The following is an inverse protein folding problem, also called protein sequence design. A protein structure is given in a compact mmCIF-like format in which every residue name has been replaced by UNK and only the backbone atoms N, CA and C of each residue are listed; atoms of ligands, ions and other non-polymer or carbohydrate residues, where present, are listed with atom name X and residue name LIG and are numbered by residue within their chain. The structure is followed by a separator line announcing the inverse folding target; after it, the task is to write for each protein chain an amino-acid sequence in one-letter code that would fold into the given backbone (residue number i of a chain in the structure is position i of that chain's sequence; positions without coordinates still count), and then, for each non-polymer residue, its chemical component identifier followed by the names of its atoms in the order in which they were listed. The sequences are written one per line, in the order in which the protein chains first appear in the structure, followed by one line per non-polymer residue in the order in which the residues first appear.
data_IF_050624314202
#
_entry.id   IF_050624314202
#
_cell.length_a   1.000
_cell.length_b   1.000
_cell.length_c   1.000
_cell.angle_alpha   90.00
_cell.angle_beta   90.00
_cell.angle_gamma   90.00
#
_symmetry.space_group_name_H-M   'P 1'
#
loop_
_entity.id
_entity.type
_entity.pdbx_description
1 polymer ?
#
# COMPACT_ATOMS: atom_id res chain seq x y z
N UNK A 1 11.83 -7.17 -11.52
CA UNK A 1 11.51 -5.70 -12.31
C UNK A 1 11.01 -5.74 -12.93
N UNK A 2 9.87 -7.00 -13.19
CA UNK A 2 8.58 -6.99 -14.09
C UNK A 2 7.46 -6.15 -13.20
N UNK A 3 7.33 -5.90 -12.29
CA UNK A 3 6.06 -5.30 -11.49
C UNK A 3 6.24 -3.87 -11.53
N UNK A 4 7.56 -2.99 -11.38
CA UNK A 4 7.83 -2.05 -10.97
C UNK A 4 7.88 -1.18 -12.65
N UNK A 5 8.67 -1.89 -13.53
CA UNK A 5 7.98 -1.17 -14.91
C UNK A 5 7.00 -1.33 -15.68
N UNK A 6 5.47 -2.08 -15.11
CA UNK A 6 4.48 -2.60 -15.39
C UNK A 6 3.46 -1.31 -14.52
N UNK A 7 3.43 -1.18 -13.35
CA UNK A 7 2.81 -0.09 -12.02
C UNK A 7 3.60 0.93 -12.72
N UNK A 8 4.41 1.25 -13.08
CA UNK A 8 4.88 2.64 -13.88
C UNK A 8 4.13 3.09 -15.22
N UNK A 9 3.43 2.34 -16.21
CA UNK A 9 2.59 2.48 -16.81
C UNK A 9 1.00 3.03 -16.20
N UNK A 10 0.63 2.18 -15.24
CA UNK A 10 -0.43 2.61 -14.45
C UNK A 10 -0.71 4.15 -13.99
N UNK A 11 0.66 4.68 -13.40
CA UNK A 11 1.06 5.63 -12.76
C UNK A 11 1.01 6.98 -13.50
N UNK A 12 1.47 6.57 -14.81
CA UNK A 12 2.17 7.70 -15.86
C UNK A 12 1.11 8.78 -16.30
N UNK A 13 0.40 9.05 -15.64
CA UNK A 13 -0.30 9.99 -15.08
C UNK A 13 -0.91 11.09 -13.91
N UNK A 14 0.05 10.20 -13.20
CA UNK A 14 0.51 10.77 -11.88
C UNK A 14 1.22 12.16 -11.47
N UNK A 15 1.14 13.05 -12.13
CA UNK A 15 1.91 14.53 -11.38
C UNK A 15 1.60 14.39 -10.19
N UNK A 16 2.80 14.79 -8.75
CA UNK A 16 2.73 15.21 -7.60
C UNK A 16 2.94 14.36 -6.47
N UNK A 17 4.53 14.46 -6.03
CA UNK A 17 4.53 14.91 -4.91
C UNK A 17 5.96 16.39 -4.65
N UNK A 18 5.76 17.39 -5.00
CA UNK A 18 6.91 18.13 -4.62
C UNK A 18 6.76 19.04 -3.37
N UNK A 19 5.46 18.60 -2.90
CA UNK A 19 5.27 19.37 -1.46
C UNK A 19 6.25 18.83 0.15
N UNK A 20 5.99 17.83 -0.10
CA UNK A 20 6.74 16.68 0.83
C UNK A 20 8.67 17.09 0.64
N UNK A 21 8.68 16.87 -0.57
CA UNK A 21 10.34 17.55 -0.87
C UNK A 21 10.67 18.97 -0.60
N UNK A 22 9.47 19.74 -0.74
CA UNK A 22 9.96 20.59 -0.45
C UNK A 22 10.19 21.32 0.87
N UNK A 23 9.16 20.56 1.59
CA UNK A 23 8.98 20.97 3.24
C UNK A 23 10.52 20.74 4.00
N UNK A 24 10.87 19.46 3.49
CA UNK A 24 12.36 18.83 4.17
C UNK A 24 13.44 19.26 3.73
N UNK A 25 13.55 19.11 2.30
CA UNK A 25 14.69 19.83 0.90
C UNK A 25 15.03 21.03 1.35
N UNK A 26 14.69 22.23 2.28
CA UNK A 26 14.62 23.47 2.35
C UNK A 26 15.68 23.89 3.76
N UNK A 27 15.91 22.71 4.27
CA UNK A 27 16.23 22.94 5.80
C UNK A 27 17.89 22.44 5.78
N UNK A 28 18.63 23.67 5.38
CA UNK A 28 20.14 24.15 6.38
C UNK A 28 20.41 23.12 7.15
N UNK A 29 21.58 22.33 7.25
CA UNK A 29 22.17 21.72 8.52
C UNK A 29 22.49 22.22 9.61
N UNK A 30 21.25 22.65 10.55
CA UNK A 30 21.60 24.00 11.70
C UNK A 30 21.12 22.38 12.47
N UNK A 31 21.57 22.84 13.60
CA UNK A 31 21.96 21.72 15.02
C UNK A 31 20.20 21.51 15.33
N UNK A 32 19.65 20.62 15.94
CA UNK A 32 18.51 20.38 17.01
C UNK A 32 18.49 21.74 17.71
N UNK A 33 17.25 22.80 17.53
CA UNK A 33 17.24 23.53 18.72
C UNK A 33 16.54 22.76 19.78
N UNK A 34 16.41 23.46 21.53
CA UNK A 34 15.65 22.50 22.20
C UNK A 34 14.21 23.22 22.17
N UNK A 35 13.87 23.92 21.25
CA UNK A 35 12.53 23.39 20.93
C UNK A 35 12.06 22.20 20.51
N UNK A 36 12.84 21.69 19.35
CA UNK A 36 12.99 21.24 18.63
C UNK A 36 12.64 19.26 19.55
N UNK A 37 13.48 19.37 20.36
CA UNK A 37 13.64 18.23 21.59
C UNK A 37 12.62 17.99 22.30
N UNK A 38 11.97 19.02 22.98
CA UNK A 38 10.68 19.28 23.69
C UNK A 38 9.36 18.85 22.85
N UNK A 39 9.30 18.98 21.70
CA UNK A 39 8.43 18.83 20.77
C UNK A 39 8.85 17.26 20.46
N UNK A 40 9.29 16.89 20.30
CA UNK A 40 9.79 15.48 19.71
C UNK A 40 9.56 14.48 20.54
N UNK A 41 9.49 14.87 22.20
CA UNK A 41 9.09 14.44 23.63
C UNK A 41 8.01 14.59 23.67
N UNK A 42 7.34 15.27 23.92
CA UNK A 42 5.69 15.90 23.49
C UNK A 42 4.90 14.21 22.31
N UNK A 43 5.48 15.05 20.97
CA UNK A 43 5.59 13.94 20.32
C UNK A 43 5.23 12.32 20.20
N UNK A 44 5.96 11.81 21.30
CA UNK A 44 6.31 10.55 21.91
C UNK A 44 5.34 10.29 22.32
N UNK A 45 5.04 11.10 23.65
CA UNK A 45 3.90 10.98 24.55
C UNK A 45 2.56 11.08 24.04
N UNK A 46 2.21 11.75 22.78
CA UNK A 46 1.07 11.57 22.17
C UNK A 46 0.66 10.25 21.27
N UNK A 47 1.78 9.56 20.97
CA UNK A 47 1.78 8.56 20.57
C UNK A 47 1.62 7.02 21.51
N UNK A 48 2.25 7.47 22.56
CA UNK A 48 2.39 6.46 23.58
C UNK A 48 0.54 6.77 24.23
N UNK A 49 -0.52 7.82 24.15
CA UNK A 49 -1.37 8.20 24.55
C UNK A 49 -2.36 7.67 23.33
N UNK A 50 -2.21 7.20 22.30
CA UNK A 50 -2.97 7.17 20.79
C UNK A 50 -3.54 8.27 20.04
N UNK A 51 -3.00 9.35 20.71
CA UNK A 51 -3.34 10.53 20.26
C UNK A 51 -2.83 11.24 18.85
N UNK A 52 -3.39 10.39 17.83
CA UNK A 52 -2.88 10.20 16.44
C UNK A 52 -3.10 11.81 15.69
N UNK A 53 -3.99 12.69 16.13
CA UNK A 53 -4.71 14.00 15.62
C UNK A 53 -3.89 14.79 16.22
N UNK A 54 -3.43 15.24 17.36
CA UNK A 54 -2.38 15.80 18.06
C UNK A 54 -1.59 15.71 17.68
N UNK A 55 -0.57 14.25 17.61
CA UNK A 55 0.78 13.74 16.87
C UNK A 55 0.86 13.92 15.53
N UNK A 56 0.00 14.28 15.02
CA UNK A 56 -0.06 14.81 13.44
C UNK A 56 -0.21 16.33 13.77
N UNK A 57 -0.40 17.06 14.53
CA UNK A 57 -0.16 18.85 14.67
C UNK A 57 1.04 18.98 14.95
N UNK A 58 1.87 17.79 15.71
CA UNK A 58 3.22 18.08 15.83
C UNK A 58 3.98 17.78 14.87
N UNK A 59 3.88 16.43 13.99
CA UNK A 59 4.77 15.87 12.77
C UNK A 59 4.71 17.03 11.98
N UNK A 60 3.22 17.96 11.83
CA UNK A 60 3.30 19.08 11.04
C UNK A 60 3.95 20.45 11.26
N UNK A 61 4.02 20.70 12.64
CA UNK A 61 5.28 21.41 12.66
C UNK A 61 6.57 21.43 13.30
N UNK A 62 6.83 20.12 12.76
CA UNK A 62 8.80 20.02 13.58
C UNK A 62 9.18 20.34 11.78
N UNK A 63 10.20 20.74 11.90
CA UNK A 63 11.19 21.58 10.88
C UNK A 63 11.89 19.86 9.91
N UNK A 64 12.37 18.99 10.95
CA UNK A 64 12.81 17.58 10.47
C UNK A 64 12.11 16.78 10.32
N UNK A 65 11.81 15.64 10.00
CA UNK A 65 11.02 14.32 10.21
C UNK A 65 11.66 13.70 11.22
N UNK A 66 10.97 13.31 12.43
CA UNK A 66 11.07 12.81 13.64
C UNK A 66 11.83 11.31 13.17
N UNK A 67 12.13 10.30 14.55
CA UNK A 67 12.65 9.24 14.10
C UNK A 67 12.13 8.38 13.72
N UNK A 68 12.56 7.94 12.73
CA UNK A 68 11.93 6.91 11.36
C UNK A 68 10.82 5.72 12.14
N UNK A 69 11.10 4.99 13.43
CA UNK A 69 10.24 4.64 14.15
C UNK A 69 8.76 4.99 14.56
N UNK A 70 9.33 6.65 15.00
CA UNK A 70 8.33 7.38 15.55
C UNK A 70 7.53 7.89 14.05
N UNK A 71 7.72 8.00 13.02
CA UNK A 71 6.98 8.20 12.10
C UNK A 71 6.41 7.02 11.48
N UNK A 72 6.82 5.84 11.76
CA UNK A 72 6.30 4.42 11.54
C UNK A 72 4.88 4.08 11.92
N UNK A 73 5.24 4.40 13.54
CA UNK A 73 4.04 4.45 14.41
C UNK A 73 2.97 5.32 14.01
N UNK A 74 2.99 6.95 13.84
CA UNK A 74 2.23 7.44 13.86
C UNK A 74 1.39 7.36 12.34
N UNK A 75 1.89 6.71 11.52
CA UNK A 75 1.50 6.38 9.82
C UNK A 75 0.24 5.35 10.18
N UNK A 76 0.64 4.33 11.02
CA UNK A 76 0.44 2.74 11.43
C UNK A 76 -1.28 3.10 11.97
N UNK A 77 -0.97 4.43 13.18
CA UNK A 77 -1.86 4.47 13.96
C UNK A 77 -3.21 5.40 13.09
N UNK A 78 -3.05 5.94 12.19
CA UNK A 78 -3.67 7.57 11.22
C UNK A 78 -4.41 6.51 10.82
N UNK A 79 -3.57 5.15 9.60
CA UNK A 79 -4.31 4.40 8.65
C UNK A 79 -5.07 3.23 9.61
N UNK A 80 -5.08 3.19 10.84
CA UNK A 80 -6.09 2.15 11.44
C UNK A 80 -7.44 2.89 11.69
N UNK A 81 -7.31 3.97 11.48
CA UNK A 81 -8.73 5.00 11.72
C UNK A 81 -9.65 4.71 10.41
N UNK A 82 -8.98 5.03 9.04
CA UNK A 82 -9.35 4.53 7.76
C UNK A 82 -10.38 5.50 7.62
N UNK A 83 -10.06 7.19 8.17
CA UNK A 83 -10.92 8.00 7.50
C UNK A 83 -10.25 8.81 6.41
N UNK A 84 -10.52 9.31 5.40
CA UNK A 84 -10.29 9.63 4.80
C UNK A 84 -9.35 11.13 4.81
N UNK A 85 -9.16 11.57 5.77
CA UNK A 85 -8.47 12.92 6.13
C UNK A 85 -7.12 11.91 6.95
N UNK A 86 -7.25 11.34 7.69
CA UNK A 86 -6.28 10.04 8.43
C UNK A 86 -5.25 9.63 7.34
N UNK A 87 -6.28 9.01 6.45
CA UNK A 87 -5.42 8.10 5.25
C UNK A 87 -4.43 8.80 4.46
N UNK A 88 -4.81 10.19 4.08
CA UNK A 88 -4.19 11.21 3.53
C UNK A 88 -2.75 11.56 4.16
N UNK A 89 -3.14 11.96 5.69
CA UNK A 89 -2.12 12.06 6.72
C UNK A 89 -1.12 10.89 6.98
N UNK A 90 -1.76 10.09 6.65
CA UNK A 90 -0.55 8.39 7.14
C UNK A 90 0.30 8.57 5.86
N UNK A 91 -0.17 8.42 4.75
CA UNK A 91 0.13 8.41 3.57
C UNK A 91 1.39 9.53 3.71
N UNK A 92 0.97 10.12 3.88
CA UNK A 92 2.16 11.42 4.30
C UNK A 92 3.51 11.55 4.76
N UNK A 93 2.86 10.76 5.93
CA UNK A 93 4.17 10.84 6.92
C UNK A 93 4.77 9.44 6.52
N UNK A 94 4.18 8.22 5.86
CA UNK A 94 4.54 7.11 5.17
C UNK A 94 5.69 7.76 3.91
N UNK A 95 5.20 8.44 3.18
CA UNK A 95 6.07 9.27 2.38
C UNK A 95 7.57 10.18 3.09
N UNK A 96 7.59 10.41 4.61
CA UNK A 96 8.76 10.79 5.21
C UNK A 96 9.64 9.55 5.47
N UNK A 97 9.07 8.59 5.58
CA UNK A 97 9.83 7.05 6.06
C UNK A 97 10.21 6.62 4.83
N UNK A 98 9.69 6.85 3.72
CA UNK A 98 10.45 5.86 2.60
C UNK A 98 11.47 6.95 1.92
N UNK A 99 11.12 8.17 2.01
CA UNK A 99 12.16 8.95 1.27
C UNK A 99 13.56 9.59 2.08
N UNK A 100 13.75 8.89 3.25
CA UNK A 100 14.76 8.81 4.14
C UNK A 100 15.84 7.77 3.52
N UNK A 101 16.89 8.62 2.95
CA UNK A 101 18.11 7.77 2.17
C UNK A 101 18.66 6.99 3.05
N UNK A 102 18.50 6.84 4.40
CA UNK A 102 19.66 5.81 5.59
C UNK A 102 17.88 4.95 5.92
N UNK A 103 17.00 5.07 5.60
CA UNK A 103 16.35 3.78 6.01
C UNK A 103 16.26 2.56 5.41
N UNK A 104 16.44 1.60 6.51
CA UNK A 104 16.95 0.22 6.25
C UNK A 104 14.81 -0.25 6.66
N UNK A 105 14.57 -0.93 5.80
CA UNK A 105 13.40 -1.65 5.94
C UNK A 105 13.15 -2.69 7.15
N UNK A 106 12.38 -2.52 7.78
CA UNK A 106 12.00 -3.19 9.10
C UNK A 106 10.73 -3.97 9.07
N UNK A 107 10.19 -4.75 10.13
CA UNK A 107 9.10 -4.89 9.95
C UNK A 107 7.70 -3.97 10.33
N UNK A 108 8.39 -2.68 11.12
CA UNK A 108 7.65 -1.74 11.17
C UNK A 108 7.20 -0.85 9.80
N UNK A 109 8.46 -1.05 8.92
CA UNK A 109 8.02 -0.29 7.64
C UNK A 109 7.35 -1.34 6.92
N UNK A 110 7.68 -2.59 6.93
CA UNK A 110 6.34 -3.41 6.60
C UNK A 110 4.83 -3.37 7.01
N UNK A 111 4.77 -3.12 8.20
CA UNK A 111 3.35 -3.06 8.51
C UNK A 111 3.10 -1.68 8.24
N UNK A 112 3.58 -0.34 8.28
CA UNK A 112 3.19 1.08 8.21
C UNK A 112 2.41 0.76 6.63
N UNK A 113 3.49 -0.06 5.43
CA UNK A 113 3.22 0.24 4.36
C UNK A 113 1.82 -0.82 3.89
N UNK A 114 1.65 -1.90 4.83
CA UNK A 114 0.22 -2.72 4.52
C UNK A 114 -0.70 -2.14 5.18
N UNK A 115 -0.37 -1.70 6.41
CA UNK A 115 -2.26 -0.56 6.86
C UNK A 115 -2.33 0.46 6.04
N UNK A 116 -0.83 1.31 5.80
CA UNK A 116 -1.52 2.51 4.92
C UNK A 116 -2.00 2.32 3.35
N UNK A 117 -1.53 1.18 2.88
CA UNK A 117 -2.11 0.13 1.58
C UNK A 117 -3.74 0.21 1.83
N UNK A 118 -4.03 -0.51 2.82
CA UNK A 118 -5.44 -1.26 3.54
C UNK A 118 -5.92 0.23 3.82
N UNK A 119 -5.83 0.96 4.21
CA UNK A 119 -6.53 2.59 4.10
C UNK A 119 -7.23 3.10 2.95
N UNK A 120 -5.91 3.27 2.18
CA UNK A 120 -6.19 3.39 1.06
C UNK A 120 -7.62 2.55 -0.03
N UNK A 121 -7.15 1.95 -0.09
CA UNK A 121 -8.19 0.68 -0.75
C UNK A 121 -9.53 0.85 0.20
N UNK A 122 -9.92 0.81 1.17
CA UNK A 122 -11.10 1.29 1.48
C UNK A 122 -11.62 2.13 1.54
N UNK A 123 -10.92 3.74 1.60
CA UNK A 123 -11.03 4.60 1.34
C UNK A 123 -11.59 4.69 -0.42
N UNK A 124 -11.23 4.23 -1.38
CA UNK A 124 -11.12 3.90 -3.16
C UNK A 124 -10.25 5.13 -3.37
N UNK A 125 -9.00 4.99 -2.77
CA UNK A 125 -7.95 6.02 -3.27
C UNK A 125 -7.10 4.94 -4.00
N UNK A 126 -7.56 4.36 -4.79
CA UNK A 126 -6.67 3.40 -6.01
C UNK A 126 -5.45 3.77 -6.34
N UNK A 127 -5.37 5.18 -6.91
CA UNK A 127 -4.00 5.78 -7.46
C UNK A 127 -3.08 5.72 -6.56
N UNK A 128 -3.06 6.15 -4.94
CA UNK A 128 -2.55 6.09 -3.86
C UNK A 128 -2.15 4.91 -3.31
N UNK A 129 -3.28 3.82 -3.73
CA UNK A 129 -2.49 2.58 -2.74
C UNK A 129 -1.65 1.84 -4.20
N UNK A 130 -1.92 2.35 -5.29
CA UNK A 130 -0.86 1.69 -5.86
C UNK A 130 0.55 2.65 -6.16
N UNK A 131 0.95 3.90 -5.80
CA UNK A 131 2.14 4.27 -5.45
C UNK A 131 2.72 3.64 -4.36
N UNK A 132 1.80 3.54 -3.58
CA UNK A 132 2.55 2.74 -2.17
C UNK A 132 2.95 1.50 -2.07
N UNK A 133 2.18 0.61 -2.80
CA UNK A 133 2.31 -0.83 -3.27
C UNK A 133 3.76 -0.60 -4.40
N UNK A 134 3.85 -0.08 -5.09
CA UNK A 134 4.98 0.71 -6.22
C UNK A 134 6.24 0.66 -4.85
N UNK A 135 6.26 1.54 -4.14
CA UNK A 135 7.17 1.94 -3.10
C UNK A 135 7.93 0.94 -2.41
N UNK A 136 6.68 0.05 -1.73
CA UNK A 136 6.83 -0.81 -0.81
C UNK A 136 7.94 -2.05 -1.85
N UNK A 137 7.73 -1.96 -2.55
CA UNK A 137 8.33 -3.31 -3.90
C UNK A 137 9.75 -2.69 -4.26
N UNK A 138 10.00 -1.45 -4.44
CA UNK A 138 10.75 -0.71 -4.22
C UNK A 138 11.65 -0.63 -3.18
N UNK A 139 11.44 -0.52 -2.52
CA UNK A 139 12.43 -0.95 -0.89
C UNK A 139 12.66 -2.30 -0.64
N UNK A 140 12.06 -3.55 -1.62
CA UNK A 140 11.88 -4.79 -1.13
C UNK A 140 11.33 -4.79 -0.12
N UNK A 141 10.23 -3.96 0.63
CA UNK A 141 9.39 -4.40 1.44
C UNK A 141 8.13 -5.24 0.62
N UNK A 142 7.70 -6.50 1.29
CA UNK A 142 7.05 -7.36 0.52
C UNK A 142 5.34 -6.73 1.37
N UNK A 143 4.28 -6.90 0.67
CA UNK A 143 3.11 -6.75 0.94
C UNK A 143 2.63 -8.23 1.59
N UNK A 144 1.45 -8.31 2.29
CA UNK A 144 0.91 -9.46 2.60
C UNK A 144 -0.12 -10.04 1.31
N UNK A 145 -1.00 -11.27 1.39
CA UNK A 145 -1.62 -12.14 0.72
C UNK A 145 -2.83 -11.00 0.78
N UNK A 146 -3.54 -10.69 1.84
CA UNK A 146 -4.43 -9.54 2.01
C UNK A 146 -4.36 -8.29 1.14
N UNK A 147 -3.37 -7.52 1.19
CA UNK A 147 -3.18 -6.38 0.46
C UNK A 147 -3.03 -6.58 -0.91
N UNK A 148 -2.83 -7.78 -2.03
CA UNK A 148 -2.44 -8.15 -2.86
C UNK A 148 -3.85 -8.05 -3.64
N UNK A 149 -4.71 -8.93 -2.72
CA UNK A 149 -6.26 -9.98 -3.09
C UNK A 149 -6.86 -8.10 -3.03
N UNK A 150 -6.60 -7.19 -2.12
CA UNK A 150 -7.31 -5.62 -2.27
C UNK A 150 -7.03 -4.88 -3.53
N UNK A 151 -5.65 -4.99 -3.72
CA UNK A 151 -5.55 -4.45 -5.32
C UNK A 151 -5.44 -4.69 -6.32
N UNK A 152 -5.77 -6.25 -6.27
CA UNK A 152 -6.66 -6.59 -7.67
C UNK A 152 -7.81 -6.45 -7.70
N UNK A 153 -8.64 -6.51 -6.62
CA UNK A 153 -10.27 -6.46 -6.69
C UNK A 153 -10.58 -4.74 -6.60
N UNK A 154 -9.11 -4.23 -6.84
CA UNK A 154 -9.72 -2.67 -6.64
C UNK A 154 -9.43 -2.12 -7.93
N UNK A 155 -8.48 -2.74 -8.94
CA UNK A 155 -7.96 -2.74 -9.92
C UNK A 155 -9.74 -3.20 -10.67
N UNK A 156 -10.21 -4.39 -10.40
CA UNK A 156 -11.74 -4.85 -11.13
C UNK A 156 -12.12 -3.93 -10.93
N UNK A 157 -12.56 -3.44 -9.84
CA UNK A 157 -13.59 -2.87 -9.81
C UNK A 157 -12.68 -1.08 -10.22
N UNK A 158 -12.26 -0.88 -10.73
CA UNK A 158 -11.69 0.01 -11.88
C UNK A 158 -11.90 -0.20 -13.26
N UNK A 159 -12.35 -1.33 -13.49
CA UNK A 159 -12.10 -1.88 -15.01
C UNK A 159 -11.05 -1.97 -15.59
N UNK A 160 -9.63 -2.14 -14.42
CA UNK A 160 -8.30 -2.13 -15.34
C UNK A 160 -8.08 -4.00 -14.48
N UNK A 161 -9.01 -4.58 -15.43
CA UNK A 161 -8.53 -6.08 -15.46
C UNK A 161 -7.43 -6.76 -16.08
N UNK A 162 -6.84 -6.53 -16.92
CA UNK A 162 -5.79 -6.65 -17.65
C UNK A 162 -4.29 -6.27 -16.76
N UNK A 163 -4.11 -5.55 -15.48
CA UNK A 163 -3.71 -5.08 -14.83
C UNK A 163 -3.89 -5.51 -13.64
N UNK A 164 -5.01 -6.50 -13.39
CA UNK A 164 -5.45 -7.06 -12.21
C UNK A 164 -4.84 -8.46 -12.44
N UNK A 165 -4.94 -9.10 -13.28
CA UNK A 165 -3.84 -10.31 -14.03
C UNK A 165 -2.52 -10.63 -14.33
N UNK A 166 -1.80 -8.87 -14.23
CA UNK A 166 -0.50 -9.20 -14.23
C UNK A 166 -0.43 -9.09 -12.40
N UNK A 167 -0.82 -8.61 -11.92
CA UNK A 167 -0.71 -8.79 -10.43
C UNK A 167 -0.25 -9.98 -10.25
N UNK A 168 -1.60 -10.72 -10.36
CA UNK A 168 -2.08 -12.29 -9.79
C UNK A 168 -0.74 -12.97 -10.05
N UNK A 169 -0.27 -12.51 -11.58
CA UNK A 169 0.88 -13.09 -12.05
C UNK A 169 1.95 -13.18 -11.50
N UNK A 170 2.60 -12.20 -10.92
CA UNK A 170 3.25 -11.58 -10.00
C UNK A 170 3.58 -12.33 -8.86
N UNK A 171 2.82 -12.59 -8.59
CA UNK A 171 2.63 -13.32 -7.12
C UNK A 171 2.83 -14.48 -7.31
N UNK A 172 2.10 -14.96 -8.31
CA UNK A 172 2.06 -16.43 -8.63
C UNK A 172 3.07 -17.18 -8.98
N UNK A 173 3.73 -16.29 -9.46
CA UNK A 173 4.85 -16.58 -10.02
C UNK A 173 6.22 -16.14 -9.03
N UNK A 174 5.81 -15.70 -7.67
CA UNK A 174 7.08 -15.69 -6.87
C UNK A 174 6.97 -16.58 -5.65
N UNK A 175 8.21 -17.15 -5.12
CA UNK A 175 7.73 -18.08 -3.88
C UNK A 175 7.79 -17.83 -2.46
N UNK A 176 7.18 -16.61 -2.38
CA UNK A 176 7.04 -16.02 -0.74
C UNK A 176 5.71 -15.67 -0.58
N UNK A 177 4.57 -15.75 -1.82
CA UNK A 177 2.88 -15.05 -1.58
C UNK A 177 2.24 -16.42 -2.17
N UNK A 178 1.36 -17.28 -1.86
CA UNK A 178 0.71 -17.68 -2.36
C UNK A 178 -0.90 -16.99 -2.81
N UNK A 179 -0.95 -17.23 -3.86
CA UNK A 179 -2.48 -16.68 -3.68
C UNK A 179 -3.41 -17.90 -4.03
N UNK A 180 -4.77 -17.61 -3.30
CA UNK A 180 -5.24 -18.24 -2.49
C UNK A 180 -7.06 -18.03 -3.76
N UNK A 181 -7.82 -18.93 -2.98
CA UNK A 181 -9.04 -19.26 -4.09
C UNK A 181 -9.88 -17.82 -3.92
N UNK A 182 -9.86 -16.93 -2.95
CA UNK A 182 -10.64 -15.52 -2.85
C UNK A 182 -9.64 -14.44 -4.00
N UNK A 183 -7.93 -14.93 -4.48
CA UNK A 183 -7.84 -14.03 -4.93
C UNK A 183 -8.33 -14.37 -6.15
N UNK A 184 -8.01 -15.36 -6.55
CA UNK A 184 -8.62 -15.90 -8.23
C UNK A 184 -9.80 -15.32 -8.31
N UNK A 185 -10.57 -15.73 -7.33
CA UNK A 185 -12.40 -16.06 -7.74
C UNK A 185 -12.72 -14.55 -8.03
N UNK A 186 -12.24 -13.54 -7.32
CA UNK A 186 -12.74 -12.22 -7.53
C UNK A 186 -12.35 -11.66 -8.98
N UNK A 187 -10.88 -12.10 -9.60
CA UNK A 187 -10.66 -11.60 -10.60
C UNK A 187 -11.40 -12.54 -11.90
N UNK A 188 -11.88 -13.87 -12.02
CA UNK A 188 -12.64 -14.89 -12.76
C UNK A 188 -13.61 -14.33 -12.79
N UNK A 189 -14.53 -14.31 -12.07
CA UNK A 189 -15.70 -13.34 -12.05
C UNK A 189 -15.75 -11.89 -12.66
N UNK A 190 -15.38 -10.93 -12.61
CA UNK A 190 -14.97 -10.10 -13.37
C UNK A 190 -14.82 -10.22 -14.77
N UNK A 191 -13.82 -11.04 -14.93
CA UNK A 191 -13.67 -11.52 -16.71
C UNK A 191 -14.14 -12.00 -17.24
N UNK A 192 -15.44 -13.10 -16.39
CA UNK A 192 -16.62 -13.67 -16.81
C UNK A 192 -17.73 -12.63 -17.39
N UNK A 193 -17.73 -12.06 -16.29
CA UNK A 193 -18.56 -10.60 -16.53
C UNK A 193 -18.15 -9.18 -18.03
N UNK A 194 -17.01 -9.46 -18.06
CA UNK A 194 -16.55 -8.63 -19.42
C UNK A 194 -16.89 -9.79 -20.43
N UNK A 195 -17.36 -11.16 -20.47
CA UNK A 195 -17.44 -11.57 -21.76
C UNK A 195 -16.09 -12.23 -22.18
N UNK A 196 -14.85 -12.82 -21.49
CA UNK A 196 -13.53 -12.57 -21.78
C UNK A 196 -13.47 -14.42 -21.53
N UNK A 197 -14.39 -15.26 -22.08
CA UNK A 197 -14.80 -16.38 -21.58
C UNK A 197 -12.94 -17.20 -21.71
N UNK A 198 -12.49 -17.19 -22.59
CA UNK A 198 -10.72 -17.60 -22.80
C UNK A 198 -10.02 -16.89 -21.58
N UNK A 199 -10.07 -15.69 -21.79
CA UNK A 199 -8.85 -15.49 -20.38
C UNK A 199 -9.28 -15.83 -19.46
N UNK A 200 -11.14 -16.09 -18.69
CA UNK A 200 -11.02 -16.74 -17.10
C UNK A 200 -10.76 -18.22 -17.46
N UNK A 201 -10.78 -18.90 -18.62
CA UNK A 201 -10.62 -20.24 -18.99
C UNK A 201 -8.76 -20.54 -18.13
N UNK A 202 -8.03 -19.12 -18.64
CA UNK A 202 -6.74 -19.37 -18.68
C UNK A 202 -6.64 -19.03 -17.20
N UNK A 203 -6.99 -18.23 -16.34
CA UNK A 203 -6.71 -17.85 -15.13
C UNK A 203 -7.61 -19.10 -14.38
N UNK A 204 -8.11 -19.75 -14.81
CA UNK A 204 -9.03 -21.27 -14.17
C UNK A 204 -7.81 -22.25 -13.61
N UNK A 205 -7.44 -22.42 -15.17
CA UNK A 205 -6.11 -23.59 -15.56
C UNK A 205 -5.01 -22.89 -14.64
N UNK A 206 -4.44 -21.32 -14.73
CA UNK A 206 -3.81 -20.97 -13.86
C UNK A 206 -3.77 -21.83 -12.26
N UNK A 207 -4.99 -20.85 -11.72
CA UNK A 207 -5.24 -21.43 -10.44
C UNK A 207 -4.63 -23.13 -10.18
N UNK A 208 -5.93 -24.09 -10.72
CA UNK A 208 -5.23 -25.42 -10.84
C UNK A 208 -3.65 -25.63 -10.78
N UNK A 209 -2.54 -25.32 -11.84
CA UNK A 209 -1.51 -25.89 -11.64
C UNK A 209 -0.60 -25.00 -10.51
N UNK A 210 -1.56 -23.97 -9.78
CA UNK A 210 -0.89 -23.29 -8.56
C UNK A 210 -1.38 -24.19 -7.34
N UNK A 211 -2.13 -25.34 -7.54
CA UNK A 211 -2.43 -26.50 -6.28
C UNK A 211 -3.90 -25.17 -5.77
N UNK A 212 -4.56 -24.42 -6.09
CA UNK A 212 -5.53 -23.80 -5.72
C UNK A 212 -6.90 -24.61 -5.94
N UNK A 213 -7.82 -25.51 -4.81
CA UNK A 213 -8.76 -25.57 -5.07
C UNK A 213 -9.83 -24.97 -4.93
N UNK A 214 -10.87 -24.77 -6.00
CA UNK A 214 -12.09 -23.99 -6.02
C UNK A 214 -13.28 -24.50 -5.14
N UNK A 215 -13.74 -24.18 -4.28
CA UNK A 215 -14.98 -25.05 -3.20
C UNK A 215 -15.71 -24.60 -4.34
N UNK A 216 -17.13 -25.27 -4.41
CA UNK A 216 -18.67 -25.19 -5.13
C UNK A 216 -18.71 -23.64 -5.20
N UNK A 217 -18.94 -22.99 -4.17
CA UNK A 217 -19.95 -22.11 -4.36
C UNK A 217 -19.10 -20.52 -4.51
N UNK A 218 -17.56 -20.76 -5.11
CA UNK A 218 -16.91 -19.57 -5.11
C UNK A 218 -17.06 -18.85 -6.86
N UNK A 219 -16.88 -19.87 -7.34
CA UNK A 219 -17.19 -20.26 -8.69
C UNK A 219 -18.41 -19.60 -9.61
N UNK A 220 -19.82 -20.29 -9.02
CA UNK A 220 -21.19 -19.65 -9.54
C UNK A 220 -21.76 -20.12 -10.32
N UNK A 221 -20.98 -21.18 -10.99
CA UNK A 221 -20.99 -21.93 -12.04
C UNK A 221 -21.24 -23.46 -11.22
N UNK A 222 -22.17 -23.70 -11.53
CA UNK A 222 -22.82 -24.71 -11.23
C UNK A 222 -22.91 -25.78 -12.84
N UNK A 223 -21.43 -25.95 -12.93
CA UNK A 223 -20.94 -27.02 -14.11
C UNK A 223 -21.35 -28.34 -14.30
N UNK A 224 -22.79 -28.32 -14.34
CA UNK A 224 -23.60 -29.27 -14.97
C UNK A 224 -24.14 -29.55 -15.93
#
# INVERSE_FOLDING_TARGET
MVLVMRMRHVVRRASLSKRVMARFSSTNVAAPSRVDDDLIANFQLLLEKRQATEAMQIFQSLKKPPATALSQRLAIMLAKRATLKDTKDAIDVLKSVYMNPTLKPDDFTMLAFIFVSDACYRNKMLKEALEVTEEAHNLGVRLDLPAYNNLINALVDADQTDEAILILQDIAGGDVISPDETTYAGLISAIISQREFSQAMETIDQARTSGVKFSGEVLGVSLR
#
